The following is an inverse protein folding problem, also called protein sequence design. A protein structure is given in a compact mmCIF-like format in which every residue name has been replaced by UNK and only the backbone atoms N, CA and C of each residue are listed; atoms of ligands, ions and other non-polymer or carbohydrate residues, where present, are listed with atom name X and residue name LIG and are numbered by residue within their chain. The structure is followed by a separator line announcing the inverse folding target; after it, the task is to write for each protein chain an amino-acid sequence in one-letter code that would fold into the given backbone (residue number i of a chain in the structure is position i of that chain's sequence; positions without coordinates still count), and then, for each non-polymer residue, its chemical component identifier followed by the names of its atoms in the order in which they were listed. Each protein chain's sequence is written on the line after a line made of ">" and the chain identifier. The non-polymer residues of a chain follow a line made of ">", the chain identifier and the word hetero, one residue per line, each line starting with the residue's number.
data_IF_677279821371
#
_entry.id   IF_677279821371
#
_cell.length_a   1.000
_cell.length_b   1.000
_cell.length_c   1.000
_cell.angle_alpha   90.00
_cell.angle_beta   90.00
_cell.angle_gamma   90.00
#
_symmetry.space_group_name_H-M   'P 1'
#
loop_
_entity.id
_entity.type
_entity.pdbx_description
1 polymer ?
#
# COMPACT_ATOMS: atom_id res chain seq x y z
N UNK A 1 -4.81 15.37 67.92
CA UNK A 1 -4.16 14.28 67.36
C UNK A 1 -5.09 13.41 65.84
N UNK A 2 -6.15 13.50 66.18
CA UNK A 2 -6.94 12.81 65.05
C UNK A 2 -7.26 14.00 63.92
N UNK A 3 -6.88 15.55 63.61
CA UNK A 3 -6.99 16.35 63.27
C UNK A 3 -5.60 15.66 62.14
N UNK A 4 -4.20 15.48 62.66
CA UNK A 4 -2.92 15.35 62.28
C UNK A 4 -3.06 14.12 61.78
N UNK A 5 -3.58 13.13 61.90
CA UNK A 5 -3.75 11.44 61.02
C UNK A 5 -4.68 12.22 59.92
N UNK A 6 -5.63 12.63 59.57
CA UNK A 6 -6.68 12.92 58.66
C UNK A 6 -5.20 14.06 57.69
N UNK A 7 -5.00 14.76 57.91
CA UNK A 7 -3.97 15.58 57.08
C UNK A 7 -2.91 14.55 55.89
N UNK A 8 -2.47 13.86 57.20
CA UNK A 8 -0.78 13.08 56.55
C UNK A 8 -2.17 11.72 55.69
N UNK A 9 -3.06 11.30 56.07
CA UNK A 9 -3.46 11.06 55.16
C UNK A 9 -4.39 11.17 53.97
N UNK A 10 -4.87 12.38 53.17
CA UNK A 10 -4.85 13.15 52.90
C UNK A 10 -3.79 13.48 51.89
N UNK A 11 -2.71 14.00 51.99
CA UNK A 11 -0.93 13.91 52.07
C UNK A 11 -0.52 12.84 51.21
N UNK A 12 -0.78 11.97 51.69
CA UNK A 12 -0.41 10.16 51.10
C UNK A 12 -1.30 9.97 49.92
N UNK A 13 -2.96 10.19 49.89
CA UNK A 13 -3.91 9.94 49.00
C UNK A 13 -3.16 10.99 47.52
N UNK A 14 -3.42 12.19 47.84
CA UNK A 14 -2.74 13.13 46.44
C UNK A 14 -1.64 12.92 46.25
N UNK A 15 -0.24 12.36 46.92
CA UNK A 15 0.78 11.90 46.44
C UNK A 15 1.31 10.72 45.47
N UNK A 16 -0.04 9.83 45.93
CA UNK A 16 -0.42 8.45 45.26
C UNK A 16 -1.23 8.24 44.13
N UNK A 17 -1.52 9.88 43.66
CA UNK A 17 -3.15 9.96 42.54
C UNK A 17 -2.02 10.67 41.94
N UNK A 18 -1.07 11.56 42.11
CA UNK A 18 -0.26 12.17 41.12
C UNK A 18 1.08 11.40 40.13
N UNK A 19 1.45 10.43 41.06
CA UNK A 19 2.10 8.87 41.02
C UNK A 19 1.65 8.24 39.69
N UNK A 20 0.55 8.13 40.05
CA UNK A 20 -0.29 6.91 39.29
C UNK A 20 -0.28 7.19 38.01
N UNK A 21 -1.38 8.85 38.18
CA UNK A 21 -1.55 9.88 36.59
C UNK A 21 0.06 9.64 35.69
N UNK A 22 1.16 9.86 36.67
CA UNK A 22 2.16 9.90 35.73
C UNK A 22 2.79 8.57 34.96
N UNK A 23 2.86 7.85 36.01
CA UNK A 23 2.76 6.30 34.99
C UNK A 23 2.13 6.17 34.16
N UNK A 24 0.56 6.25 33.83
CA UNK A 24 -0.26 6.22 32.93
C UNK A 24 0.08 7.22 31.27
N UNK A 25 0.69 8.14 32.10
CA UNK A 25 1.05 9.32 30.68
C UNK A 25 2.08 8.24 29.89
N UNK A 26 3.43 7.77 30.51
CA UNK A 26 4.73 7.12 30.00
C UNK A 26 3.90 6.53 29.42
N UNK A 27 3.36 5.08 29.75
CA UNK A 27 2.64 3.78 28.65
C UNK A 27 2.21 4.24 27.36
N UNK A 28 1.07 5.07 27.65
CA UNK A 28 0.48 5.50 26.73
C UNK A 28 1.25 6.66 25.45
N UNK A 29 2.43 7.01 25.83
CA UNK A 29 3.29 7.38 24.96
C UNK A 29 4.09 6.49 24.01
N UNK A 30 4.77 5.64 25.11
CA UNK A 30 5.21 4.72 24.25
C UNK A 30 4.45 3.50 23.37
N UNK A 31 3.12 3.05 23.81
CA UNK A 31 2.16 2.73 22.66
C UNK A 31 1.95 3.73 21.44
N UNK A 32 1.99 4.70 21.66
CA UNK A 32 1.63 5.67 20.35
C UNK A 32 2.70 6.01 19.81
N UNK A 33 3.93 5.61 20.12
CA UNK A 33 5.42 5.78 19.78
C UNK A 33 5.46 4.54 18.52
N UNK A 34 5.59 3.49 19.39
CA UNK A 34 5.28 2.06 18.77
C UNK A 34 4.36 1.92 17.47
N UNK A 35 2.94 2.21 17.47
CA UNK A 35 2.17 2.35 16.41
C UNK A 35 2.50 3.44 15.25
N UNK A 36 2.91 4.18 15.43
CA UNK A 36 3.53 5.16 14.63
C UNK A 36 4.93 4.62 13.83
N UNK A 37 5.71 3.89 14.22
CA UNK A 37 7.00 3.69 14.12
C UNK A 37 6.50 2.28 12.93
N UNK A 38 5.32 1.40 13.42
CA UNK A 38 4.37 -0.05 12.24
C UNK A 38 4.56 0.69 11.28
N UNK A 39 3.32 2.07 11.11
CA UNK A 39 2.87 2.36 9.70
C UNK A 39 3.83 3.42 8.70
N UNK A 40 5.08 3.28 9.83
CA UNK A 40 5.80 3.82 9.19
C UNK A 40 7.33 2.79 7.98
N UNK A 41 6.86 1.41 8.83
CA UNK A 41 7.93 0.58 7.84
C UNK A 41 6.68 -0.07 7.03
N UNK A 42 4.97 0.10 7.28
CA UNK A 42 3.80 -0.07 6.43
C UNK A 42 3.72 0.68 5.11
N UNK A 43 4.48 1.82 5.34
CA UNK A 43 4.42 2.02 4.48
C UNK A 43 5.74 2.49 3.38
N UNK A 44 6.53 2.17 3.62
CA UNK A 44 7.95 2.13 3.29
C UNK A 44 7.70 0.35 2.87
N UNK A 45 6.86 -0.46 3.09
CA UNK A 45 6.81 -1.67 2.33
C UNK A 45 5.49 -1.32 1.14
N UNK A 46 4.51 -0.74 1.32
CA UNK A 46 3.37 -0.63 0.53
C UNK A 46 4.26 0.24 -0.82
N UNK A 47 5.27 1.17 -0.38
CA UNK A 47 5.48 2.12 -1.11
C UNK A 47 6.81 1.36 -2.22
N UNK A 48 7.92 0.59 -1.86
CA UNK A 48 8.60 -0.42 -2.56
C UNK A 48 7.50 -1.37 -3.35
N UNK A 49 6.53 -1.54 -2.78
CA UNK A 49 5.73 -3.09 -3.66
C UNK A 49 5.10 -2.55 -4.64
N UNK A 50 4.70 -1.57 -4.51
CA UNK A 50 4.11 -0.62 -5.82
C UNK A 50 4.87 0.14 -6.31
N UNK A 51 6.25 0.36 -6.21
CA UNK A 51 6.91 1.10 -7.13
C UNK A 51 7.58 0.55 -8.29
N UNK A 52 7.66 -0.96 -8.15
CA UNK A 52 7.93 -2.00 -8.64
C UNK A 52 6.90 -2.84 -9.56
N UNK A 53 5.91 -1.76 -9.47
CA UNK A 53 4.37 -2.80 -10.40
C UNK A 53 5.31 -3.21 -11.56
N UNK A 54 4.63 -4.10 -12.10
CA UNK A 54 5.41 -4.53 -14.05
C UNK A 54 4.29 -4.32 -14.75
N UNK A 55 4.80 -3.89 -15.77
CA UNK A 55 4.51 -3.04 -17.18
C UNK A 55 4.29 -4.18 -18.16
N UNK A 56 3.85 -5.74 -17.07
CA UNK A 56 3.66 -6.42 -18.55
C UNK A 56 1.82 -6.53 -19.25
N UNK A 57 1.58 -6.72 -19.88
CA UNK A 57 0.30 -7.37 -20.69
C UNK A 57 -0.15 -8.36 -20.70
N UNK A 58 -1.42 -8.37 -21.45
CA UNK A 58 -1.48 -9.75 -21.20
C UNK A 58 -2.89 -9.58 -22.87
N UNK A 59 -3.04 -10.42 -23.55
CA UNK A 59 -3.89 -10.33 -24.87
C UNK A 59 -5.09 -10.55 -24.81
N UNK A 60 -6.23 -9.64 -24.63
CA UNK A 60 -7.47 -8.86 -24.66
C UNK A 60 -8.42 -9.04 -25.34
N UNK A 61 -9.91 -9.20 -25.51
CA UNK A 61 -10.59 -8.93 -26.43
C UNK A 61 -10.70 -10.30 -27.64
N UNK A 62 -10.84 -9.84 -28.77
CA UNK A 62 -10.87 -10.72 -29.72
C UNK A 62 -9.65 -11.67 -30.47
N UNK A 63 -9.86 -13.22 -30.38
CA UNK A 63 -8.88 -13.91 -30.80
C UNK A 63 -7.64 -13.60 -31.89
N UNK A 64 -8.59 -12.76 -32.86
CA UNK A 64 -8.25 -12.63 -34.65
C UNK A 64 -7.47 -11.11 -34.53
N UNK A 65 -7.44 -10.27 -33.55
CA UNK A 65 -6.79 -8.93 -32.96
C UNK A 65 -6.92 -8.85 -31.68
N UNK A 66 -6.22 -9.29 -30.63
CA UNK A 66 -6.00 -8.46 -29.23
C UNK A 66 -5.49 -7.51 -29.06
N UNK A 67 -6.39 -6.69 -28.22
CA UNK A 67 -5.79 -5.81 -27.51
C UNK A 67 -5.11 -6.24 -26.93
N UNK A 68 -4.30 -5.26 -26.00
CA UNK A 68 -3.10 -5.43 -25.08
C UNK A 68 -3.70 -5.38 -23.69
N UNK A 69 -3.99 -5.32 -22.41
CA UNK A 69 -4.40 -4.79 -21.54
C UNK A 69 -2.83 -4.82 -20.19
N UNK A 70 -3.30 -3.85 -19.43
CA UNK A 70 -2.17 -3.80 -18.23
C UNK A 70 -3.14 -5.17 -17.31
N UNK A 71 -2.16 -5.30 -16.17
CA UNK A 71 -2.13 -6.39 -15.14
C UNK A 71 -3.03 -5.37 -14.09
N UNK A 72 -1.90 -3.83 -14.33
CA UNK A 72 -2.47 -2.67 -13.35
C UNK A 72 -3.87 -2.49 -13.27
N UNK A 73 -4.68 -2.16 -12.23
CA UNK A 73 -6.20 -2.39 -12.53
C UNK A 73 -7.01 -1.07 -11.26
N UNK A 74 -6.30 -0.14 -11.77
CA UNK A 74 -6.82 0.72 -9.90
C UNK A 74 -8.36 1.39 -10.48
N UNK A 75 -8.70 1.23 -9.02
CA UNK A 75 -10.18 1.52 -9.03
C UNK A 75 -10.17 2.73 -7.34
N UNK A 76 -11.40 3.47 -6.98
CA UNK A 76 -10.96 4.42 -6.19
C UNK A 76 -11.03 4.21 -4.71
N UNK A 77 -10.66 2.63 -4.16
CA UNK A 77 -11.20 1.84 -3.03
C UNK A 77 -10.66 0.67 -3.09
N UNK A 78 -9.33 0.16 -4.72
CA UNK A 78 -9.18 -1.01 -4.58
C UNK A 78 -7.83 -0.79 -5.37
N UNK A 79 -6.47 -1.41 -5.67
CA UNK A 79 -5.77 -1.60 -6.07
C UNK A 79 -5.15 -2.75 -6.31
N UNK A 80 -5.42 -3.22 -8.16
CA UNK A 80 -4.60 -4.96 -8.24
C UNK A 80 -3.68 -4.82 -8.84
N UNK A 81 -2.40 -5.26 -8.91
CA UNK A 81 -1.63 -4.88 -9.75
C UNK A 81 -0.36 -6.62 -9.78
N UNK A 82 0.07 -6.50 -10.59
CA UNK A 82 1.49 -7.63 -10.50
C UNK A 82 2.87 -7.12 -9.95
N UNK A 83 3.55 -7.53 -9.47
CA UNK A 83 4.93 -6.99 -8.98
C UNK A 83 5.45 -7.71 -8.09
N UNK A 84 6.64 -7.96 -8.18
CA UNK A 84 7.80 -9.09 -6.76
C UNK A 84 7.53 -8.34 -5.55
N UNK A 85 7.05 -9.26 -4.45
CA UNK A 85 7.46 -8.83 -2.78
C UNK A 85 8.94 -8.49 -2.56
N UNK A 86 8.72 -7.63 -1.80
CA UNK A 86 10.29 -6.66 -0.92
C UNK A 86 10.92 -8.67 -0.38
N UNK A 87 12.29 -8.55 -0.63
CA UNK A 87 13.35 -9.84 -0.42
C UNK A 87 12.88 -9.97 1.15
N UNK A 88 13.06 -8.87 2.09
CA UNK A 88 12.28 -9.03 3.56
C UNK A 88 11.12 -10.24 4.00
N UNK A 89 10.40 -10.39 2.82
CA UNK A 89 9.38 -11.54 2.86
C UNK A 89 9.97 -12.47 2.20
N UNK A 90 11.18 -13.17 2.24
CA UNK A 90 11.88 -14.64 1.75
C UNK A 90 10.50 -15.34 0.55
N UNK A 91 9.86 -14.38 0.02
CA UNK A 91 8.98 -14.34 -1.21
C UNK A 91 9.60 -14.15 -2.61
N UNK A 92 10.18 -15.25 -2.90
CA UNK A 92 10.73 -14.91 -4.59
C UNK A 92 9.90 -14.86 -5.55
N UNK A 93 9.81 -14.41 -6.98
CA UNK A 93 8.87 -14.18 -7.90
C UNK A 93 8.33 -13.35 -8.08
N UNK A 94 7.10 -13.38 -8.77
CA UNK A 94 5.99 -12.56 -9.27
C UNK A 94 4.69 -12.40 -8.57
N UNK A 95 4.24 -11.80 -7.73
CA UNK A 95 2.85 -12.31 -7.52
C UNK A 95 1.96 -11.32 -7.65
N UNK A 96 0.33 -11.73 -7.61
CA UNK A 96 -0.81 -11.13 -7.99
C UNK A 96 -0.75 -10.00 -6.65
N UNK A 97 -0.81 -8.73 -6.36
CA UNK A 97 -1.31 -8.28 -5.14
C UNK A 97 -2.63 -7.40 -5.62
N UNK A 98 -3.17 -7.38 -4.20
CA UNK A 98 -4.27 -6.04 -3.85
C UNK A 98 -4.44 -5.26 -2.50
N UNK A 99 -4.34 -4.19 -3.35
CA UNK A 99 -4.95 -3.59 -1.58
C UNK A 99 -6.32 -3.07 -1.49
N UNK A 100 -6.69 -3.30 -0.47
CA UNK A 100 -8.37 -2.85 -0.25
C UNK A 100 -8.67 -2.39 1.31
N UNK A 101 -9.12 -2.31 1.53
CA UNK A 101 -10.18 -2.58 3.34
C UNK A 101 -10.55 -3.73 2.96
N UNK A 102 -10.65 -4.61 3.86
CA UNK A 102 -11.28 -5.45 4.05
C UNK A 102 -12.20 -5.61 6.03
N UNK A 103 -13.12 -6.39 5.92
CA UNK A 103 -13.74 -6.71 6.94
C UNK A 103 -12.23 -7.18 8.28
N UNK A 104 -12.39 -6.33 9.99
CA UNK A 104 -11.51 -7.05 10.54
C UNK A 104 -12.28 -6.92 12.03
N UNK A 105 -11.45 -7.60 13.16
CA UNK A 105 -11.87 -7.49 14.66
C UNK A 105 -11.77 -6.07 14.98
N UNK A 106 -12.44 -5.19 14.90
CA UNK A 106 -12.46 -3.96 15.82
C UNK A 106 -13.06 -2.53 14.81
N UNK A 107 -13.42 -3.18 13.28
CA UNK A 107 -13.87 -2.17 12.25
C UNK A 107 -13.14 -3.45 11.03
N UNK A 108 -12.94 -2.68 9.46
CA UNK A 108 -12.06 -2.19 8.59
C UNK A 108 -10.82 -2.16 8.84
N UNK A 109 -10.06 -2.98 8.20
CA UNK A 109 -8.63 -2.76 8.05
C UNK A 109 -8.37 -2.54 6.58
N UNK A 110 -7.19 -1.79 6.80
CA UNK A 110 -5.82 -1.92 4.88
C UNK A 110 -5.25 -3.06 5.03
N UNK A 111 -5.63 -4.00 4.07
CA UNK A 111 -4.92 -5.29 3.37
C UNK A 111 -4.17 -4.80 2.94
N UNK A 112 -2.54 -5.82 2.57
CA UNK A 112 -2.25 -5.80 0.88
C UNK A 112 -2.80 -7.35 1.40
N UNK A 113 -3.82 -8.17 -0.03
CA UNK A 113 -3.30 -9.59 -0.57
C UNK A 113 -1.93 -9.75 -1.10
N UNK A 114 -1.67 -11.38 -1.51
CA UNK A 114 -0.86 -11.52 -2.05
C UNK A 114 -1.02 -12.90 -2.93
N UNK A 115 -0.80 -13.53 -3.93
CA UNK A 115 -0.76 -14.63 -4.24
C UNK A 115 -0.06 -15.16 -5.65
N UNK A 116 0.87 -16.27 -5.70
CA UNK A 116 1.78 -16.15 -6.62
C UNK A 116 1.59 -16.46 -8.02
N UNK A 117 1.79 -15.08 -9.08
CA UNK A 117 1.92 -15.23 -10.28
C UNK A 117 2.04 -16.30 -11.71
N UNK A 118 0.65 -16.57 -11.83
CA UNK A 118 0.29 -18.28 -12.41
C UNK A 118 0.51 -17.97 -13.99
N UNK A 119 0.51 -16.47 -14.48
CA UNK A 119 0.18 -15.83 -16.03
C UNK A 119 -1.28 -15.70 -16.31
N UNK A 120 -2.24 -15.87 -15.49
CA UNK A 120 -3.82 -15.65 -15.37
C UNK A 120 -3.85 -14.15 -15.60
N UNK A 121 -4.56 -13.33 -16.53
CA UNK A 121 -5.07 -12.40 -16.77
C UNK A 121 -5.81 -11.37 -15.22
N UNK A 122 -6.20 -12.10 -14.04
CA UNK A 122 -6.57 -12.26 -12.94
C UNK A 122 -6.14 -13.08 -11.93
N UNK A 123 -6.75 -12.72 -10.57
CA UNK A 123 -6.86 -13.88 -9.83
C UNK A 123 -8.01 -13.60 -9.19
N UNK A 124 -9.02 -14.42 -8.66
CA UNK A 124 -10.58 -14.26 -8.31
C UNK A 124 -10.55 -14.42 -6.75
N UNK A 125 -9.55 -15.42 -6.60
CA UNK A 125 -9.67 -16.44 -5.20
C UNK A 125 -8.99 -15.58 -3.83
N UNK A 126 -9.47 -13.86 -3.59
CA UNK A 126 -8.57 -13.16 -2.94
C UNK A 126 -8.68 -13.49 -1.45
N UNK A 127 -9.93 -14.24 -1.45
CA UNK A 127 -10.55 -14.62 0.45
C UNK A 127 -9.30 -15.63 1.29
N UNK A 128 -8.99 -16.58 -0.18
CA UNK A 128 -7.46 -17.36 0.41
C UNK A 128 -6.18 -17.03 0.14
N UNK A 129 -6.41 -15.81 -0.47
CA UNK A 129 -4.28 -15.23 -0.58
C UNK A 129 -4.01 -14.94 0.67
N UNK A 130 -2.97 -15.10 0.84
CA UNK A 130 -2.20 -14.69 2.01
C UNK A 130 -2.16 -13.25 2.18
N UNK A 131 -2.52 -12.61 3.40
CA UNK A 131 -2.87 -11.06 3.78
C UNK A 131 -1.89 -10.73 4.70
N UNK A 132 -1.79 -9.48 4.25
CA UNK A 132 -0.54 -8.73 5.61
C UNK A 132 -1.69 -7.36 5.48
N UNK A 133 -2.08 -7.36 6.64
CA UNK A 133 -2.82 -6.14 7.19
C UNK A 133 -1.37 -4.64 7.72
N UNK A 134 -2.19 -3.95 7.21
CA UNK A 134 -1.02 -2.60 7.00
C UNK A 134 -1.61 -1.19 7.94
N UNK A 135 -2.62 -1.30 7.96
CA UNK A 135 -3.02 -0.82 9.48
C UNK A 135 -4.56 -0.83 9.84
N UNK A 136 -4.89 -0.77 11.23
CA UNK A 136 -6.42 -1.00 11.42
C UNK A 136 -6.69 -0.30 13.02
N UNK A 137 -7.48 -0.06 13.16
CA UNK A 137 -8.81 0.43 12.10
C UNK A 137 -8.52 1.31 10.86
N UNK A 138 -9.03 0.69 9.81
CA UNK A 138 -9.14 2.26 9.03
C UNK A 138 -10.48 2.08 8.63
N UNK A 139 -10.89 3.22 8.28
CA UNK A 139 -12.50 3.41 7.43
C UNK A 139 -12.62 3.91 5.99
N UNK A 140 -11.83 4.37 5.52
CA UNK A 140 -11.64 4.87 4.51
C UNK A 140 -10.50 4.93 3.66
N UNK A 141 -10.36 3.88 2.43
CA UNK A 141 -9.10 4.18 1.45
C UNK A 141 -9.74 4.81 0.28
N UNK A 142 -9.13 5.61 -0.11
CA UNK A 142 -9.11 7.07 -1.23
C UNK A 142 -7.75 6.60 -2.02
N UNK A 143 -7.78 6.47 -3.61
CA UNK A 143 -6.91 6.14 -4.54
C UNK A 143 -7.03 7.01 -5.52
N UNK A 144 -6.10 7.47 -5.86
CA UNK A 144 -6.34 8.28 -7.15
C UNK A 144 -4.49 8.13 -8.47
N UNK A 145 -4.67 8.11 -9.21
CA UNK A 145 -3.59 8.19 -10.46
C UNK A 145 -3.41 9.17 -11.30
N UNK A 146 -1.87 9.08 -11.36
CA UNK A 146 -1.61 10.22 -12.14
C UNK A 146 -0.92 9.86 -13.40
N UNK A 147 -2.06 10.87 -14.67
CA UNK A 147 -1.81 10.05 -16.59
C UNK A 147 -0.84 11.00 -16.63
N UNK A 148 0.20 10.20 -17.16
CA UNK A 148 1.55 10.76 -17.86
C UNK A 148 1.17 11.80 -19.15
N UNK A 149 0.08 11.22 -20.00
CA UNK A 149 0.32 12.15 -20.89
C UNK A 149 -0.45 13.65 -20.76
N UNK A 150 -1.73 13.74 -19.55
CA UNK A 150 -1.97 15.00 -19.30
C UNK A 150 -1.49 15.92 -17.89
N UNK A 151 -0.85 15.04 -16.68
CA UNK A 151 -0.45 15.01 -15.23
C UNK A 151 -1.56 15.25 -15.14
N UNK A 152 -2.82 14.66 -15.05
CA UNK A 152 -4.34 14.90 -14.46
C UNK A 152 -4.44 13.94 -13.31
N UNK A 153 -4.56 14.00 -12.37
CA UNK A 153 -5.25 13.48 -11.42
C UNK A 153 -6.57 12.10 -11.17
N UNK A 154 -6.48 10.97 -11.91
CA UNK A 154 -7.54 10.12 -12.09
C UNK A 154 -8.48 9.42 -10.42
N UNK A 155 -9.15 9.27 -10.19
CA UNK A 155 -9.56 8.19 -9.18
C UNK A 155 -9.78 6.97 -10.02
N UNK A 156 -9.37 6.53 -11.42
CA UNK A 156 -9.45 5.02 -11.99
C UNK A 156 -8.27 4.71 -12.84
N UNK A 157 -7.77 4.12 -12.87
CA UNK A 157 -6.76 3.53 -13.97
C UNK A 157 -7.17 2.17 -14.79
N UNK A 158 -6.66 2.31 -15.92
CA UNK A 158 -7.14 3.25 -16.62
C UNK A 158 -8.18 4.29 -16.61
N UNK A 159 -8.12 5.47 -16.96
CA UNK A 159 -9.27 6.45 -16.88
C UNK A 159 -10.48 5.64 -18.04
N UNK A 160 -11.41 6.23 -17.49
CA UNK A 160 -12.86 5.71 -18.44
C UNK A 160 -12.53 6.14 -19.47
N UNK A 161 -13.16 5.84 -20.44
CA UNK A 161 -13.56 6.07 -21.70
C UNK A 161 -12.10 6.55 -22.28
N UNK A 162 -11.27 6.20 -22.11
CA UNK A 162 -9.83 6.14 -22.60
C UNK A 162 -9.21 4.83 -23.62
N UNK A 163 -8.87 4.56 -25.02
CA UNK A 163 -8.55 3.54 -25.60
C UNK A 163 -7.42 2.78 -24.95
N UNK A 164 -7.07 1.88 -25.03
CA UNK A 164 -5.66 1.64 -24.72
C UNK A 164 -4.36 2.05 -25.58
N UNK A 165 -4.64 2.30 -26.90
CA UNK A 165 -3.74 2.89 -27.88
C UNK A 165 -3.46 4.12 -27.36
N UNK A 166 -4.32 5.66 -26.35
CA UNK A 166 -3.88 5.89 -26.14
C UNK A 166 -3.38 6.24 -25.11
N UNK A 167 -2.83 5.33 -23.99
CA UNK A 167 -2.38 5.04 -22.87
C UNK A 167 -0.63 5.37 -22.79
N UNK A 168 0.28 5.30 -22.54
CA UNK A 168 1.28 5.41 -22.25
C UNK A 168 2.12 3.68 -22.63
N UNK A 169 2.88 3.96 -23.34
CA UNK A 169 3.52 1.97 -23.37
C UNK A 169 3.28 1.03 -22.48
N UNK A 170 4.42 1.87 -20.89
CA UNK A 170 3.85 0.73 -20.18
C UNK A 170 2.52 0.59 -19.52
N UNK A 171 1.69 1.07 -19.60
CA UNK A 171 -0.04 1.35 -19.96
C UNK A 171 0.05 1.29 -17.79
N UNK A 172 1.17 2.29 -17.55
CA UNK A 172 1.17 2.27 -15.70
C UNK A 172 0.93 3.87 -16.04
N UNK A 173 0.09 4.53 -14.70
CA UNK A 173 0.08 5.82 -14.32
C UNK A 173 1.44 6.11 -14.07
N UNK A 174 2.06 7.28 -13.97
CA UNK A 174 3.22 7.78 -13.58
C UNK A 174 3.32 7.94 -12.09
N UNK A 175 2.18 7.55 -11.21
CA UNK A 175 2.42 7.73 -9.85
C UNK A 175 0.93 7.43 -9.16
N UNK A 176 0.66 7.09 -8.11
CA UNK A 176 -0.37 6.67 -7.18
C UNK A 176 -0.31 7.56 -6.09
N UNK A 177 -1.25 7.99 -5.72
CA UNK A 177 -1.43 9.01 -4.44
C UNK A 177 -2.92 7.70 -3.71
N UNK A 178 -2.45 7.52 -1.93
CA UNK A 178 -3.32 7.12 -1.35
C UNK A 178 -3.49 7.97 0.35
N UNK A 179 -4.50 7.58 0.21
CA UNK A 179 -5.23 8.09 1.32
C UNK A 179 -6.27 7.26 2.17
N UNK A 180 -5.71 7.34 3.37
CA UNK A 180 -5.90 6.27 4.61
C UNK A 180 -6.93 7.07 5.71
N UNK A 181 -8.45 6.96 5.97
CA UNK A 181 -8.54 7.22 7.31
C UNK A 181 -9.16 6.43 8.28
N UNK A 182 -9.07 6.88 9.00
CA UNK A 182 -9.34 6.10 10.29
C UNK A 182 -8.62 5.80 11.54
N UNK A 183 -7.03 5.18 11.03
CA UNK A 183 -6.30 5.08 11.93
C UNK A 183 -5.61 5.72 12.94
N UNK A 184 -5.31 5.65 14.56
CA UNK A 184 -4.77 6.63 14.94
C UNK A 184 -3.45 5.92 15.69
N UNK A 185 -2.33 6.88 15.95
CA UNK A 185 -1.98 7.80 15.06
C UNK A 185 -2.48 7.95 13.43
N UNK A 186 -3.05 9.57 13.00
CA UNK A 186 -3.24 9.33 11.25
C UNK A 186 -2.05 8.93 10.20
N UNK A 187 -2.71 7.91 9.18
CA UNK A 187 -1.89 7.42 8.34
C UNK A 187 -0.90 8.30 7.50
N UNK A 188 0.12 8.07 7.10
CA UNK A 188 1.05 9.34 6.51
C UNK A 188 0.95 9.71 4.98
N UNK A 189 0.22 10.54 4.57
CA UNK A 189 0.02 10.47 2.72
C UNK A 189 1.09 9.77 2.02
N UNK A 190 0.75 9.34 1.14
CA UNK A 190 1.53 8.46 0.42
C UNK A 190 1.60 8.87 -1.20
N UNK A 191 2.50 9.06 -1.55
CA UNK A 191 2.64 9.61 -3.47
C UNK A 191 3.54 8.41 -3.93
N UNK A 192 3.46 7.33 -4.86
CA UNK A 192 3.85 6.37 -5.13
C UNK A 192 4.70 6.70 -6.49
N UNK A 193 5.52 7.13 -7.10
CA UNK A 193 6.19 6.90 -8.64
C UNK A 193 6.12 5.52 -9.05
N UNK A 194 5.21 5.62 -10.23
CA UNK A 194 6.10 3.93 -10.61
C UNK A 194 6.93 3.73 -11.55
N UNK A 195 7.90 2.73 -11.15
CA UNK A 195 9.37 3.02 -12.13
C UNK A 195 9.04 1.24 -12.41
N UNK A 196 8.66 0.94 -13.20
CA UNK A 196 8.48 -0.85 -14.13
C UNK A 196 9.77 -0.92 -14.06
N UNK A 197 10.29 -1.85 -13.65
CA UNK A 197 11.03 -2.92 -13.55
C UNK A 197 11.61 -3.38 -15.03
N UNK A 198 13.17 -2.87 -15.53
CA UNK A 198 13.49 -3.10 -16.71
C UNK A 198 12.90 -4.53 -17.44
N UNK A 199 13.45 -5.32 -16.89
CA UNK A 199 12.49 -6.84 -17.52
C UNK A 199 12.05 -6.91 -18.13
N UNK A 200 10.28 -6.17 -17.79
CA UNK A 200 9.01 -5.73 -17.86
C UNK A 200 8.65 -4.39 -18.24
N UNK A 201 9.50 -3.51 -18.67
CA UNK A 201 9.44 -2.26 -18.78
C UNK A 201 9.66 -2.66 -20.60
N UNK A 202 7.93 -2.47 -21.61
CA UNK A 202 8.70 -2.03 -22.69
C UNK A 202 9.06 -0.94 -23.81
N UNK A 203 9.62 0.07 -23.00
CA UNK A 203 9.76 1.33 -23.19
C UNK A 203 11.33 1.57 -22.61
N UNK A 204 11.63 0.38 -21.86
CA UNK A 204 13.41 0.59 -21.84
C UNK A 204 13.93 -0.19 -22.67
N UNK A 205 15.28 1.02 -23.09
CA UNK A 205 16.47 0.46 -23.93
C UNK A 205 17.39 0.35 -23.51
N UNK A 206 17.63 -0.99 -24.01
CA UNK A 206 18.87 -1.84 -23.58
C UNK A 206 20.24 -1.06 -24.22
N UNK A 207 20.46 -0.56 -23.87
CA UNK A 207 22.02 0.01 -24.32
C UNK A 207 22.67 -1.58 -24.96
N UNK A 208 22.78 -1.61 -26.26
CA UNK A 208 23.69 -2.75 -26.98
C UNK A 208 25.35 -2.19 -27.22
N UNK A 209 26.28 -2.55 -25.98
CA UNK A 209 27.38 -2.59 -25.81
C UNK A 209 28.20 -3.92 -26.70
N UNK A 210 28.03 -3.35 -28.40
CA UNK A 210 28.75 -4.49 -29.39
C UNK A 210 30.37 -4.82 -28.90
N UNK A 211 31.15 -5.08 -28.28
CA UNK A 211 32.31 -6.14 -28.62
C UNK A 211 32.71 -6.61 -30.10
N UNK A 212 32.88 -5.61 -30.56
CA UNK A 212 33.57 -6.10 -31.79
C UNK A 212 34.74 -7.26 -31.71
N UNK A 213 35.09 -8.34 -31.80
CA UNK A 213 35.74 -9.41 -32.04
C UNK A 213 36.35 -9.18 -33.44
N UNK A 214 37.44 -8.55 -33.03
CA UNK A 214 38.67 -8.85 -34.67
C UNK A 214 38.97 -9.97 -35.01
#
# INVERSE_FOLDING_TARGET
>A
MLIALVLLAMLMLVLTSALRAMGQVETRIEQRVEDADDYRLANAFLAEALARASARRYPSGNADNPAQAPYFQGGPNALAWIGVMPARYGLGGRHYMRLALEPGEGGARLVLRYAPWTGAPGFDAWGQAAGQVLAAPASALGLRYLDPGTGQWSPVWPPAGVPVSALPVDLLPSAVALQVDGPTPPWPPLIVALTPPYATDPSATLGAFGGGTR
#
